data_IF_380818455393
#
_entry.id   IF_380818455393
#
_cell.length_a   1.000
_cell.length_b   1.000
_cell.length_c   1.000
_cell.angle_alpha   90.00
_cell.angle_beta   90.00
_cell.angle_gamma   90.00
#
_symmetry.space_group_name_H-M   'P 1'
#
loop_
_entity.id
_entity.type
_entity.pdbx_description
1 polymer ?
#
# COMPACT_ATOMS: atom_id res chain seq x y z
N UNK A 1 -1.35 4.24 9.25
CA UNK A 1 -2.60 4.12 9.92
C UNK A 1 -2.88 5.27 11.31
N UNK A 2 -1.92 6.35 11.52
CA UNK A 2 -2.16 7.76 11.84
C UNK A 2 -3.82 8.54 11.38
N UNK A 3 -4.46 8.48 10.39
CA UNK A 3 -5.63 8.81 9.99
C UNK A 3 -6.72 8.40 10.70
N UNK A 4 -6.16 7.09 11.40
CA UNK A 4 -7.63 6.30 12.05
C UNK A 4 -7.85 7.13 13.25
N UNK A 5 -6.95 7.84 13.42
CA UNK A 5 -6.27 8.83 15.42
C UNK A 5 -6.76 10.25 15.11
N UNK A 6 -6.83 10.48 13.96
CA UNK A 6 -6.91 12.26 13.99
C UNK A 6 -8.00 13.10 14.25
N UNK A 7 -8.72 13.57 15.33
CA UNK A 7 -10.19 14.07 15.00
C UNK A 7 -10.51 14.83 14.10
N UNK A 8 -9.68 15.33 13.42
CA UNK A 8 -9.56 16.69 12.52
C UNK A 8 -9.33 16.43 11.10
N UNK A 9 -9.33 14.79 10.86
CA UNK A 9 -8.66 14.50 9.39
C UNK A 9 -9.26 15.15 8.14
N UNK A 10 -10.46 15.33 7.64
CA UNK A 10 -11.27 15.83 7.03
C UNK A 10 -10.75 17.36 6.59
N UNK A 11 -10.42 18.06 7.93
CA UNK A 11 -10.19 19.69 7.60
C UNK A 11 -8.86 19.25 7.05
N UNK A 12 -7.59 18.40 7.56
CA UNK A 12 -6.55 18.60 7.26
C UNK A 12 -6.40 18.15 5.01
N UNK A 13 -7.15 17.24 5.22
CA UNK A 13 -7.51 16.58 4.05
C UNK A 13 -8.13 17.65 2.95
N UNK A 14 -8.38 18.86 3.49
CA UNK A 14 -9.51 19.90 2.72
C UNK A 14 -8.62 20.84 2.15
N UNK A 15 -7.54 20.66 3.31
CA UNK A 15 -6.23 22.01 2.74
C UNK A 15 -5.47 21.68 1.48
N UNK A 16 -5.05 20.02 1.93
CA UNK A 16 -4.44 19.29 0.33
C UNK A 16 -4.81 19.50 -0.39
N UNK A 17 -6.35 19.47 -0.81
CA UNK A 17 -6.99 19.28 -1.72
C UNK A 17 -7.18 20.57 -2.62
N UNK A 18 -7.28 21.93 -1.80
CA UNK A 18 -7.19 22.98 -2.15
C UNK A 18 -6.23 23.91 -2.44
N UNK A 19 -4.88 22.91 -2.31
CA UNK A 19 -3.74 23.17 -2.70
C UNK A 19 -2.81 22.31 -4.24
N UNK A 20 -4.28 21.30 -4.20
CA UNK A 20 -3.62 20.41 -5.13
C UNK A 20 -2.75 19.22 -5.11
N UNK A 21 -2.51 18.67 -3.84
CA UNK A 21 -1.78 18.09 -3.25
C UNK A 21 -2.59 16.50 -2.82
N UNK A 22 -1.93 15.73 -4.08
CA UNK A 22 -2.45 14.32 -3.67
C UNK A 22 -2.04 13.22 -2.40
N UNK A 23 -3.05 13.40 -1.53
CA UNK A 23 -2.44 12.43 -0.86
C UNK A 23 -3.15 11.00 -0.46
N UNK A 24 -2.38 10.41 0.60
CA UNK A 24 -2.84 8.68 0.18
C UNK A 24 -2.80 8.29 1.86
N UNK A 25 -3.55 7.15 2.44
CA UNK A 25 -3.17 6.62 3.67
C UNK A 25 -2.47 5.74 3.85
N UNK A 26 -1.58 5.76 4.37
CA UNK A 26 -0.45 4.83 4.44
C UNK A 26 -0.99 3.66 4.58
N UNK A 27 -0.48 2.25 3.89
CA UNK A 27 -0.70 0.95 3.83
C UNK A 27 -0.99 0.51 5.07
N UNK A 28 -0.40 0.37 5.83
CA UNK A 28 -1.00 -0.14 7.26
C UNK A 28 -2.35 -0.39 7.98
N UNK A 29 -2.90 0.99 7.27
CA UNK A 29 -4.23 1.31 7.49
C UNK A 29 -4.99 -0.11 6.54
N UNK A 30 -4.82 -0.11 4.93
CA UNK A 30 -5.02 -1.21 4.20
C UNK A 30 -5.14 -2.35 4.61
N UNK A 31 -3.91 -2.75 5.64
CA UNK A 31 -3.80 -4.06 6.11
C UNK A 31 -4.23 -4.12 7.15
N UNK A 32 -5.07 -3.37 8.48
CA UNK A 32 -5.75 -3.32 9.12
C UNK A 32 -7.38 -4.07 8.87
N UNK A 33 -7.85 -3.57 7.64
CA UNK A 33 -8.89 -3.74 7.75
C UNK A 33 -8.77 -5.55 6.69
N UNK A 34 -7.97 -5.61 6.02
CA UNK A 34 -7.20 -6.80 4.78
C UNK A 34 -7.12 -8.11 6.14
N UNK A 35 -6.93 -7.79 7.42
CA UNK A 35 -6.41 -8.86 8.78
C UNK A 35 -8.09 -8.79 9.22
N UNK A 36 -9.03 -7.84 9.05
CA UNK A 36 -9.97 -8.28 9.68
C UNK A 36 -11.26 -9.26 8.40
N UNK A 37 -10.92 -9.39 7.46
CA UNK A 37 -11.88 -9.17 5.93
C UNK A 37 -12.72 -8.32 5.74
N UNK A 38 -12.06 -7.26 6.01
CA UNK A 38 -12.85 -5.71 6.15
C UNK A 38 -12.65 -4.81 4.72
N UNK A 39 -12.27 -5.72 3.58
CA UNK A 39 -11.66 -4.77 2.86
C UNK A 39 -13.19 -3.82 1.68
N UNK A 40 -14.43 -4.23 1.78
CA UNK A 40 -15.62 -3.36 1.76
C UNK A 40 -15.42 -2.42 2.34
N UNK A 41 -15.66 -2.18 3.73
CA UNK A 41 -15.57 -1.16 4.96
C UNK A 41 -13.87 0.06 4.31
N UNK A 42 -12.88 -0.52 3.83
CA UNK A 42 -11.90 -0.01 3.62
C UNK A 42 -12.48 1.07 2.60
N UNK A 43 -12.91 0.33 1.09
CA UNK A 43 -13.02 0.85 0.29
C UNK A 43 -14.52 2.10 0.43
N UNK A 44 -15.41 1.37 1.29
CA UNK A 44 -16.74 3.31 2.09
C UNK A 44 -15.85 3.91 2.79
N UNK A 45 -14.63 3.60 3.52
CA UNK A 45 -13.51 4.61 4.30
C UNK A 45 -13.10 5.29 3.66
N UNK A 46 -12.49 4.87 2.05
CA UNK A 46 -12.09 5.94 1.09
C UNK A 46 -12.68 6.56 0.12
N UNK A 47 -13.95 6.50 0.51
CA UNK A 47 -15.02 7.10 -0.73
C UNK A 47 -15.20 8.32 0.22
N UNK A 48 -15.69 8.24 1.33
CA UNK A 48 -15.80 8.63 2.48
C UNK A 48 -14.87 10.02 2.73
N UNK A 49 -13.97 9.87 2.27
CA UNK A 49 -12.51 10.90 2.80
C UNK A 49 -12.49 11.42 0.96
N UNK A 50 -13.10 11.36 0.07
CA UNK A 50 -12.74 11.19 -1.33
C UNK A 50 -11.51 11.25 -1.94
N UNK A 51 -10.62 10.06 -1.11
CA UNK A 51 -9.27 9.78 -1.45
C UNK A 51 -9.48 9.05 -3.16
N UNK A 52 -8.49 9.24 -3.86
CA UNK A 52 -7.97 9.27 -5.22
C UNK A 52 -6.84 8.48 -5.37
N UNK A 53 -5.63 8.18 -4.10
CA UNK A 53 -4.75 7.46 -4.03
C UNK A 53 -4.68 6.69 -2.86
N UNK A 54 -4.15 5.47 -3.24
CA UNK A 54 -4.03 4.45 -1.94
C UNK A 54 -2.91 3.53 -2.06
N UNK A 55 -2.10 3.49 -0.93
CA UNK A 55 -1.34 2.64 -0.73
C UNK A 55 -1.33 0.87 -0.28
N UNK A 56 -0.93 -0.16 -0.92
CA UNK A 56 -1.32 -1.10 -0.85
C UNK A 56 -0.16 -1.87 -0.89
N UNK A 57 0.12 -2.43 1.08
CA UNK A 57 1.21 -2.94 1.06
C UNK A 57 1.11 -4.88 2.29
N UNK A 58 1.81 -5.58 2.73
CA UNK A 58 1.86 -6.41 3.17
C UNK A 58 2.99 -6.64 4.07
N UNK A 59 3.69 -5.04 5.08
CA UNK A 59 3.82 -5.07 5.70
C UNK A 59 4.50 -5.65 7.27
N UNK A 60 2.99 -5.22 7.77
CA UNK A 60 2.87 -5.65 8.97
C UNK A 60 1.85 -6.58 9.57
N UNK A 61 1.47 -7.41 8.21
CA UNK A 61 0.38 -8.53 8.20
C UNK A 61 1.06 -9.44 6.95
N UNK A 62 0.40 -11.06 7.07
CA UNK A 62 1.07 -11.51 5.48
C UNK A 62 -0.10 -12.28 5.00
N UNK A 63 0.04 -11.73 3.64
CA UNK A 63 -0.82 -11.37 2.20
C UNK A 63 0.02 -12.53 1.88
N UNK A 64 -1.02 -13.67 0.86
CA UNK A 64 -0.49 -14.62 0.12
C UNK A 64 -0.20 -13.57 -1.43
N UNK A 65 0.86 -13.52 -1.95
CA UNK A 65 0.84 -12.97 -2.94
C UNK A 65 -0.05 -12.60 -4.17
N UNK A 66 -0.30 -13.66 -4.59
CA UNK A 66 -1.80 -13.85 -5.53
C UNK A 66 -3.04 -12.86 -5.05
N UNK A 67 -3.02 -12.82 -3.14
CA UNK A 67 -4.45 -12.26 -2.77
C UNK A 67 -3.82 -10.54 -2.49
N UNK A 68 -2.68 -10.20 -2.49
CA UNK A 68 -2.31 -8.52 -2.55
C UNK A 68 -2.64 -8.40 -4.23
N UNK A 69 -1.92 -9.07 -5.32
CA UNK A 69 -2.23 -8.69 -7.00
C UNK A 69 -3.82 -8.51 -6.84
N UNK A 70 -4.26 -9.76 -6.63
CA UNK A 70 -5.46 -9.28 -6.44
C UNK A 70 -6.34 -7.90 -6.33
N UNK A 71 -6.20 -7.15 -4.81
CA UNK A 71 -6.60 -6.15 -4.11
C UNK A 71 -5.70 -5.02 -5.09
N UNK A 72 -4.87 -5.55 -5.76
CA UNK A 72 -3.90 -4.11 -6.53
C UNK A 72 -5.05 -4.18 -7.78
N UNK A 73 -5.37 -5.12 -8.30
CA UNK A 73 -5.79 -5.20 -9.74
C UNK A 73 -7.76 -4.50 -9.50
N UNK A 74 -8.07 -4.96 -8.22
CA UNK A 74 -9.32 -4.67 -8.09
C UNK A 74 -9.67 -3.09 -7.61
N UNK A 75 -8.69 -2.53 -6.61
CA UNK A 75 -8.73 -1.23 -6.13
C UNK A 75 -7.96 -0.22 -7.82
N UNK A 76 -6.90 -0.95 -8.59
CA UNK A 76 -6.73 -0.12 -9.59
C UNK A 76 -7.98 0.16 -11.02
N UNK A 77 -8.78 -0.33 -10.37
CA UNK A 77 -10.19 0.09 -11.13
C UNK A 77 -11.08 1.46 -10.92
N UNK A 78 -10.57 1.89 -9.99
CA UNK A 78 -11.19 3.26 -9.27
C UNK A 78 -10.22 4.14 -8.56
N UNK A 79 -8.86 4.01 -8.37
CA UNK A 79 -8.15 4.54 -7.51
C UNK A 79 -6.81 4.22 -8.39
N UNK A 80 -5.91 5.29 -8.12
CA UNK A 80 -4.03 5.39 -8.41
C UNK A 80 -3.92 4.44 -6.90
N UNK A 81 -2.93 3.39 -7.50
CA UNK A 81 -2.41 2.48 -6.21
C UNK A 81 -1.51 2.50 -6.72
N UNK A 82 -0.69 2.47 -5.37
CA UNK A 82 0.81 2.48 -5.38
C UNK A 82 1.18 1.12 -4.44
N UNK A 83 1.54 0.60 -4.81
CA UNK A 83 1.96 -0.91 -4.34
C UNK A 83 3.42 -0.43 -3.15
N UNK A 84 3.53 -1.57 -2.23
CA UNK A 84 4.55 -1.37 -1.54
C UNK A 84 4.98 -2.58 -1.05
N UNK A 85 6.34 -3.22 -1.69
CA UNK A 85 6.81 -4.51 -2.04
C UNK A 85 7.56 -4.55 -0.46
N UNK A 86 7.38 -5.54 0.33
CA UNK A 86 7.37 -5.87 2.03
C UNK A 86 7.82 -6.91 2.22
N UNK A 87 8.01 -7.36 3.81
CA UNK A 87 9.05 -7.92 4.17
C UNK A 87 8.38 -9.87 4.37
N UNK A 88 8.22 -10.35 3.34
CA UNK A 88 7.57 -11.30 3.29
C UNK A 88 8.75 -12.30 1.96
N UNK A 89 9.64 -12.17 1.66
CA UNK A 89 10.88 -13.27 1.55
C UNK A 89 11.50 -13.89 2.72
N UNK A 90 11.43 -15.09 2.94
CA UNK A 90 11.95 -16.11 3.60
C UNK A 90 13.22 -15.48 3.81
N UNK A 91 13.99 -15.65 4.96
CA UNK A 91 14.69 -15.23 5.59
C UNK A 91 15.91 -16.23 4.53
N UNK A 92 17.16 -15.57 3.80
CA UNK A 92 18.03 -15.68 3.07
C UNK A 92 17.45 -15.92 1.48
N UNK A 93 16.68 -15.82 1.20
CA UNK A 93 15.70 -15.73 -0.43
C UNK A 93 16.15 -14.36 -1.19
N UNK A 94 16.14 -13.81 -0.55
CA UNK A 94 16.45 -12.01 -1.34
C UNK A 94 17.40 -12.30 -2.17
N UNK A 95 16.44 -11.87 -3.83
CA UNK A 95 17.34 -11.40 -4.59
C UNK A 95 17.05 -10.00 -5.80
N UNK A 96 17.72 -9.52 -5.68
CA UNK A 96 17.04 -8.43 -6.93
C UNK A 96 16.42 -8.51 -8.04
N UNK A 97 16.47 -10.22 -8.72
CA UNK A 97 15.24 -10.76 -9.54
C UNK A 97 13.96 -10.93 -8.65
N UNK A 98 13.95 -11.21 -8.02
CA UNK A 98 12.77 -12.26 -7.03
C UNK A 98 12.23 -10.09 -6.91
N UNK A 99 12.86 -9.48 -6.68
CA UNK A 99 12.36 -7.86 -6.27
C UNK A 99 12.02 -7.12 -7.41
N UNK A 100 12.99 -7.24 -8.78
CA UNK A 100 12.61 -7.06 -9.63
C UNK A 100 10.91 -7.36 -10.08
N UNK A 101 10.87 -9.23 -10.13
CA UNK A 101 9.73 -9.55 -10.40
C UNK A 101 8.17 -9.29 -9.88
N UNK A 102 8.58 -9.11 -8.28
CA UNK A 102 7.35 -8.52 -7.19
C UNK A 102 7.35 -7.15 -7.54
N UNK A 103 8.17 -6.12 -8.34
CA UNK A 103 7.46 -5.11 -8.95
C UNK A 103 7.38 -4.86 -9.96
N UNK A 104 7.56 -5.79 -10.86
CA UNK A 104 6.94 -6.26 -12.33
C UNK A 104 5.30 -6.46 -12.13
N UNK A 105 5.06 -7.38 -11.21
CA UNK A 105 4.14 -8.43 -10.66
C UNK A 105 2.88 -7.22 -10.18
N UNK A 106 3.24 -6.52 -9.44
CA UNK A 106 2.61 -5.26 -8.98
C UNK A 106 1.90 -4.35 -10.05
N UNK A 107 2.84 -3.81 -10.87
CA UNK A 107 2.57 -2.89 -12.07
C UNK A 107 1.85 -3.85 -13.28
N UNK A 108 1.83 -5.05 -13.25
CA UNK A 108 0.98 -5.47 -14.50
C UNK A 108 -0.36 -5.61 -13.80
N UNK A 109 -0.50 -6.10 -12.22
CA UNK A 109 -1.59 -5.71 -11.73
C UNK A 109 -2.32 -4.60 -11.40
N UNK A 110 -2.02 -3.40 -11.96
CA UNK A 110 -2.72 -2.19 -12.13
C UNK A 110 -1.67 -1.12 -11.19
N UNK A 111 -0.95 -1.50 -10.19
CA UNK A 111 -0.58 -0.37 -9.68
C UNK A 111 0.63 0.39 -10.41
N UNK A 112 0.49 1.73 -10.07
CA UNK A 112 0.87 3.15 -10.95
C UNK A 112 2.19 3.26 -10.61
N UNK A 113 2.48 3.08 -9.62
CA UNK A 113 3.99 2.83 -8.67
C UNK A 113 3.89 1.85 -8.08
N UNK A 114 5.25 1.89 -7.83
CA UNK A 114 5.54 0.49 -6.83
C UNK A 114 6.88 1.31 -5.61
N UNK A 115 6.34 1.63 -4.50
CA UNK A 115 7.29 1.81 -3.38
C UNK A 115 8.79 0.45 -2.90
N UNK A 116 9.46 0.59 -2.85
CA UNK A 116 10.16 -0.31 -2.51
C UNK A 116 11.19 0.25 -0.58
N UNK A 117 10.51 -0.83 -0.03
CA UNK A 117 10.92 -0.04 1.08
C UNK A 117 12.68 -0.55 1.67
N UNK A 118 13.41 0.20 2.42
CA UNK A 118 14.57 -0.37 2.75
C UNK A 118 13.81 -1.29 4.36
N UNK A 119 14.81 -2.31 4.31
CA UNK A 119 14.61 -2.88 5.67
C UNK A 119 16.00 -4.21 5.74
N UNK A 120 15.71 -4.85 6.89
CA UNK A 120 17.05 -5.90 6.77
C UNK A 120 16.87 -7.08 5.95
N UNK A 121 16.15 -7.09 5.38
CA UNK A 121 15.21 -8.23 4.55
C UNK A 121 15.46 -8.27 3.32
N UNK A 122 15.51 -6.10 3.45
CA UNK A 122 15.58 -5.90 1.59
C UNK A 122 16.52 -4.47 2.02
N UNK A 123 17.83 -4.73 2.17
CA UNK A 123 19.11 -4.33 2.24
C UNK A 123 19.84 -3.73 0.94
N UNK A 124 18.68 -2.65 0.66
CA UNK A 124 19.37 -1.80 -0.18
C UNK A 124 20.93 -0.45 -0.49
N UNK A 125 20.74 -0.61 0.57
CA UNK A 125 21.90 0.27 0.99
C UNK A 125 23.38 -0.40 0.99
N UNK A 126 23.16 -2.21 1.51
CA UNK A 126 24.09 -2.80 2.24
C UNK A 126 24.15 -2.70 3.96
N UNK A 127 24.42 -3.58 4.46
CA UNK A 127 25.17 -3.17 5.85
C UNK A 127 26.33 -3.02 5.82
N UNK A 128 26.81 -1.38 6.48
CA UNK A 128 27.05 -0.74 6.90
C UNK A 128 28.39 -1.42 7.94
#
# INVERSE_FOLDING_TARGET
GTAALIPSLESKLNIYEASKINCYFGGTLFELFARRDAIEEYWRYLDKFGMEYIEISDAAIRLARAEKLKYINDFSKEFVVIGQVTNFLPVGLFSFDLLLKFISEELEAGARYVIVKESEQIPLYGSG
#
